data_IF_645542786005
#
_entry.id   IF_645542786005
#
_cell.length_a   1.000
_cell.length_b   1.000
_cell.length_c   1.000
_cell.angle_alpha   90.00
_cell.angle_beta   90.00
_cell.angle_gamma   90.00
#
_symmetry.space_group_name_H-M   'P 1'
#
loop_
_entity.id
_entity.type
_entity.pdbx_description
1 polymer ?
#
# COMPACT_ATOMS: atom_id res chain seq x y z
N UNK A 1 2.52 12.15 -1.90
CA UNK A 1 3.51 11.72 -2.52
C UNK A 1 3.28 10.46 -3.34
N UNK A 2 4.32 10.50 -3.90
CA UNK A 2 4.66 9.11 -5.29
C UNK A 2 4.73 7.91 -4.32
N UNK A 3 4.81 7.78 -3.15
CA UNK A 3 4.76 6.76 -1.82
C UNK A 3 3.81 5.91 -1.82
N UNK A 4 3.11 6.90 -1.63
CA UNK A 4 1.03 6.21 -1.28
C UNK A 4 0.40 5.11 -2.26
N UNK A 5 0.71 5.98 -3.42
CA UNK A 5 -0.03 5.32 -4.98
C UNK A 5 1.02 4.00 -5.14
N UNK A 6 1.95 4.33 -5.35
CA UNK A 6 3.12 2.78 -5.70
C UNK A 6 2.40 1.65 -4.47
N UNK A 7 2.30 2.04 -3.00
CA UNK A 7 1.83 1.00 -2.22
C UNK A 7 0.63 0.29 -2.48
N UNK A 8 -0.25 0.63 -2.76
CA UNK A 8 -1.51 0.45 -3.14
C UNK A 8 -1.45 -0.23 -4.59
N UNK A 9 -0.54 0.28 -5.38
CA UNK A 9 -1.05 -0.62 -6.78
C UNK A 9 -0.05 -2.12 -6.42
N UNK A 10 0.90 -1.49 -5.76
CA UNK A 10 1.91 -3.17 -5.91
C UNK A 10 0.89 -3.95 -4.78
N UNK A 11 0.24 -3.65 -3.72
CA UNK A 11 -0.64 -4.67 -3.49
C UNK A 11 -2.46 -4.45 -3.97
N UNK A 12 -2.23 -4.42 -4.65
CA UNK A 12 -3.35 -4.57 -5.82
C UNK A 12 -2.94 -5.91 -6.64
N UNK A 13 -1.85 -5.76 -7.06
CA UNK A 13 -1.21 -6.57 -7.66
C UNK A 13 -1.20 -8.21 -7.14
N UNK A 14 -0.60 -7.53 -5.58
CA UNK A 14 -0.73 -8.95 -4.78
C UNK A 14 -1.67 -9.64 -4.19
N UNK A 15 -3.16 -8.53 -4.24
CA UNK A 15 -4.18 -8.85 -4.11
C UNK A 15 -4.91 -10.40 -4.12
N UNK A 16 -5.72 -11.47 -3.82
CA UNK A 16 -5.88 -11.14 -2.06
C UNK A 16 -5.09 -11.62 -1.16
N UNK A 17 -3.87 -11.78 -1.83
CA UNK A 17 -2.45 -12.17 -0.80
C UNK A 17 -1.93 -11.13 0.41
N UNK A 18 -1.78 -11.43 1.42
CA UNK A 18 -0.78 -10.19 2.20
C UNK A 18 0.62 -10.03 2.07
N UNK A 19 0.73 -9.29 1.72
CA UNK A 19 2.47 -8.91 1.05
C UNK A 19 3.24 -7.80 2.82
N UNK A 20 4.51 -8.41 2.60
CA UNK A 20 5.46 -8.18 3.86
C UNK A 20 5.70 -6.76 4.12
N UNK A 21 5.56 -5.85 5.00
CA UNK A 21 6.33 -4.80 4.94
C UNK A 21 7.56 -4.47 4.46
N UNK A 22 8.77 -4.99 5.15
CA UNK A 22 9.49 -5.17 4.54
C UNK A 22 9.84 -5.38 2.88
N UNK A 23 8.80 -5.93 2.25
CA UNK A 23 8.85 -6.13 0.44
C UNK A 23 8.60 -5.10 0.42
N UNK A 24 7.78 -4.61 0.74
CA UNK A 24 6.81 -3.41 0.32
C UNK A 24 7.86 -2.11 0.12
N UNK A 25 8.62 -2.03 1.56
CA UNK A 25 9.40 -1.05 1.84
C UNK A 25 10.96 -1.11 0.89
N UNK A 26 11.24 -2.24 0.52
CA UNK A 26 12.36 -2.29 -0.13
C UNK A 26 12.12 -2.12 -2.06
N UNK A 27 10.89 -2.25 -2.15
CA UNK A 27 9.87 -2.32 -3.34
C UNK A 27 9.56 -1.01 -4.21
N UNK A 28 9.52 0.41 -3.04
CA UNK A 28 9.60 1.60 -2.99
C UNK A 28 10.72 2.32 -2.72
N UNK A 29 12.30 1.99 -2.45
CA UNK A 29 13.35 2.41 -1.58
C UNK A 29 13.47 3.29 -1.25
N UNK A 30 12.45 2.83 0.01
CA UNK A 30 11.89 4.31 0.75
C UNK A 30 13.27 4.63 2.25
N UNK A 31 13.52 5.41 2.25
CA UNK A 31 15.01 5.75 2.92
C UNK A 31 14.56 5.46 4.71
N UNK A 32 14.44 5.27 4.99
CA UNK A 32 13.44 5.04 6.17
C UNK A 32 12.28 3.88 7.10
N UNK A 33 12.55 2.93 7.38
CA UNK A 33 11.30 2.08 7.46
C UNK A 33 10.67 2.90 8.81
N UNK A 34 10.74 3.20 9.35
CA UNK A 34 9.98 3.92 11.07
C UNK A 34 9.09 4.88 10.13
N UNK A 35 9.90 5.49 9.24
CA UNK A 35 8.96 6.14 8.59
C UNK A 35 8.07 6.07 7.67
N UNK A 36 8.18 4.80 6.93
CA UNK A 36 7.44 4.12 6.09
C UNK A 36 6.59 3.77 6.48
N UNK A 37 5.99 3.20 7.63
CA UNK A 37 5.72 2.78 8.62
C UNK A 37 4.34 3.83 8.96
N UNK A 38 4.77 4.59 9.81
CA UNK A 38 4.60 5.94 10.45
C UNK A 38 3.56 6.47 9.44
N UNK A 39 4.10 6.85 8.67
CA UNK A 39 3.67 7.88 7.27
C UNK A 39 2.58 7.75 6.35
N UNK A 40 3.22 6.40 6.06
CA UNK A 40 2.58 5.62 4.55
C UNK A 40 1.61 4.82 5.21
N UNK A 41 1.71 3.79 5.75
CA UNK A 41 0.83 2.54 6.05
C UNK A 41 0.11 2.46 7.42
N UNK A 42 0.49 3.36 8.31
CA UNK A 42 -0.84 3.66 9.24
C UNK A 42 -1.63 4.71 8.68
N UNK A 43 -1.44 5.64 7.93
CA UNK A 43 -1.80 7.12 7.12
C UNK A 43 -3.43 5.51 6.06
N UNK A 44 -2.76 4.92 5.43
CA UNK A 44 -3.32 4.35 4.41
C UNK A 44 -4.49 3.05 5.17
N UNK A 45 -3.78 2.19 6.39
CA UNK A 45 -4.55 1.44 7.34
C UNK A 45 -5.66 2.26 8.35
N UNK A 46 -5.69 3.59 8.52
CA UNK A 46 -6.19 4.39 9.53
C UNK A 46 -7.55 5.29 8.44
N UNK A 47 -7.31 5.31 7.31
CA UNK A 47 -8.42 5.33 5.91
C UNK A 47 -8.73 4.45 5.29
N UNK A 48 -8.52 3.05 6.22
CA UNK A 48 -9.35 1.78 6.16
C UNK A 48 -9.17 1.22 4.51
N UNK A 49 -7.85 1.74 3.57
CA UNK A 49 -7.88 1.21 2.09
C UNK A 49 -7.17 0.43 2.59
N UNK A 50 -6.31 0.19 3.24
CA UNK A 50 -5.32 -1.46 3.63
C UNK A 50 -5.87 -1.71 5.03
N UNK A 51 -5.54 -3.01 5.25
CA UNK A 51 -4.91 -3.67 6.84
C UNK A 51 -3.71 -4.01 7.13
N UNK A 52 -3.38 -3.27 7.91
CA UNK A 52 -1.77 -3.17 8.20
C UNK A 52 -1.86 -4.11 9.84
N UNK A 53 -1.40 -4.83 9.57
CA UNK A 53 -1.08 -5.46 11.39
C UNK A 53 0.17 -6.34 11.36
N UNK A 54 0.38 -6.28 12.17
CA UNK A 54 1.96 -7.15 12.69
C UNK A 54 3.54 -6.55 11.95
N UNK A 55 3.47 -7.12 10.71
CA UNK A 55 4.24 -7.05 9.58
C UNK A 55 3.82 -7.03 8.20
N UNK A 56 2.10 -7.55 8.04
CA UNK A 56 1.83 -7.64 6.84
C UNK A 56 0.77 -6.42 6.44
N UNK A 57 0.69 -6.42 5.20
CA UNK A 57 -0.29 -5.44 4.61
C UNK A 57 -1.28 -6.53 3.84
N UNK A 58 -2.43 -6.27 3.73
CA UNK A 58 -3.70 -6.44 2.37
C UNK A 58 -3.93 -5.11 2.30
N UNK A 59 -4.42 -5.28 1.12
CA UNK A 59 -6.10 -4.04 -0.02
C UNK A 59 -6.90 -5.07 0.75
N UNK A 60 -7.75 -3.95 1.26
CA UNK A 60 -9.44 -3.49 1.58
C UNK A 60 -9.94 -3.53 0.70
N UNK A 61 -11.29 -4.10 0.17
CA UNK A 61 -12.12 -3.40 -0.44
C UNK A 61 -12.28 -1.62 -1.21
N UNK A 62 -11.91 -0.95 -0.03
CA UNK A 62 -11.82 0.79 -0.16
C UNK A 62 -10.85 0.89 -1.32
N UNK A 63 -9.50 0.24 -0.71
CA UNK A 63 -8.54 0.60 -1.38
C UNK A 63 -8.60 0.00 -2.95
N UNK A 64 -9.24 -0.91 -3.04
CA UNK A 64 -9.16 -1.24 -4.53
C UNK A 64 -10.42 -0.74 -5.11
N UNK A 65 -11.39 -0.30 -4.64
CA UNK A 65 -11.87 1.13 -5.40
C UNK A 65 -11.41 2.22 -5.52
N UNK A 66 -10.61 2.33 -4.94
CA UNK A 66 -9.35 3.92 -4.66
C UNK A 66 -8.36 3.52 -5.90
N UNK A 67 -7.99 2.64 -5.75
CA UNK A 67 -6.96 2.59 -7.40
C UNK A 67 -7.52 2.34 -8.18
N UNK A 68 -8.51 1.55 -8.61
CA UNK A 68 -9.90 1.41 -9.89
C UNK A 68 -9.90 2.85 -10.58
N UNK A 69 -10.62 4.02 -9.50
CA UNK A 69 -11.14 5.17 -9.51
C UNK A 69 -10.01 6.55 -10.00
N UNK A 70 -8.69 6.21 -8.83
CA UNK A 70 -7.81 6.95 -9.14
C UNK A 70 -6.74 6.71 -10.35
N UNK A 71 -6.06 5.57 -10.24
CA UNK A 71 -5.22 5.24 -10.94
C UNK A 71 -5.09 3.69 -11.88
N UNK A 72 -6.44 4.28 -12.56
CA UNK A 72 -6.55 3.43 -13.81
C UNK A 72 -5.45 3.84 -14.84
N UNK A 73 -5.09 4.94 -14.98
CA UNK A 73 -3.95 5.69 -16.04
C UNK A 73 -2.76 4.28 -15.93
N UNK A 74 -2.56 3.35 -14.37
CA UNK A 74 -1.38 2.79 -14.72
C UNK A 74 -1.88 1.48 -15.06
N UNK A 75 -3.39 1.32 -15.46
CA UNK A 75 -3.18 -0.23 -16.11
C UNK A 75 -3.84 0.16 -17.86
N UNK A 76 -3.25 0.58 -18.53
CA UNK A 76 -3.24 0.86 -19.43
C UNK A 76 -1.98 0.05 -20.54
#
# INVERSE_FOLDING_TARGET
>A
SLSINNILLLLYDSYPNPTQVNDLFTWIEHKNITDFKRKVLKILHNRRLIEYHEDRCVLLQPGIDYVKKNLSQYFG
#
